data_IF_927123609264
#
_entry.id   IF_927123609264
#
_cell.length_a   1.000
_cell.length_b   1.000
_cell.length_c   1.000
_cell.angle_alpha   90.00
_cell.angle_beta   90.00
_cell.angle_gamma   90.00
#
_symmetry.space_group_name_H-M   'P 1'
#
loop_
_entity.id
_entity.type
_entity.pdbx_description
1 polymer ?
#
# COMPACT_ATOMS: atom_id res chain seq x y z
N UNK A 1 55.31 -1.56 24.23
CA UNK A 1 54.29 -0.71 24.36
C UNK A 1 53.60 -0.37 23.09
N UNK A 2 52.49 -0.51 23.49
CA UNK A 2 51.22 -0.62 22.02
C UNK A 2 50.71 0.31 22.60
N UNK A 3 50.39 1.63 21.81
CA UNK A 3 49.83 3.13 22.62
C UNK A 3 47.97 2.22 22.39
N UNK A 4 47.27 2.55 23.29
CA UNK A 4 46.03 1.83 23.73
C UNK A 4 45.18 3.36 22.81
N UNK A 5 44.97 2.85 21.70
CA UNK A 5 44.26 4.24 20.72
C UNK A 5 42.46 4.26 21.88
N UNK A 6 42.68 5.42 22.46
CA UNK A 6 41.12 5.72 23.08
C UNK A 6 40.15 5.90 22.19
N UNK A 7 38.80 5.10 22.23
CA UNK A 7 37.86 5.06 21.29
C UNK A 7 37.30 6.26 21.83
N UNK A 8 37.11 7.23 20.96
CA UNK A 8 36.94 8.76 20.93
C UNK A 8 35.34 8.42 20.64
N UNK A 9 34.23 8.89 21.31
CA UNK A 9 32.66 8.18 21.29
C UNK A 9 32.71 9.44 20.25
N UNK A 10 32.17 9.19 19.27
CA UNK A 10 31.59 10.24 18.09
C UNK A 10 30.22 10.99 18.71
N UNK A 11 30.47 11.87 19.00
CA UNK A 11 29.57 13.24 19.51
C UNK A 11 28.13 12.88 18.49
N UNK A 12 27.17 12.20 18.58
CA UNK A 12 25.82 12.37 17.74
C UNK A 12 25.47 13.74 17.75
N UNK A 13 25.86 14.36 16.15
CA UNK A 13 25.27 15.68 15.99
C UNK A 13 24.38 16.43 15.88
N UNK A 14 23.71 17.09 17.10
CA UNK A 14 22.68 17.68 17.04
C UNK A 14 22.52 18.34 15.47
N UNK A 15 20.30 17.91 15.26
CA UNK A 15 19.94 18.44 13.92
C UNK A 15 20.42 19.98 14.20
N UNK A 16 20.78 20.82 13.14
CA UNK A 16 20.45 21.68 12.96
C UNK A 16 19.62 22.45 12.83
N UNK A 17 18.55 23.19 13.14
CA UNK A 17 17.52 23.91 13.31
C UNK A 17 16.45 24.09 12.08
N UNK A 18 17.60 24.27 11.02
CA UNK A 18 16.99 23.91 9.41
C UNK A 18 16.96 23.22 9.88
N UNK A 19 17.60 21.94 9.77
CA UNK A 19 16.74 20.30 9.41
C UNK A 19 16.25 19.82 10.27
N UNK A 20 15.97 20.38 11.75
CA UNK A 20 14.60 20.10 12.15
C UNK A 20 13.11 20.59 11.81
N UNK A 21 13.29 21.56 11.35
CA UNK A 21 12.23 22.14 10.68
C UNK A 21 11.86 21.71 9.50
N UNK A 22 12.61 21.49 8.52
CA UNK A 22 12.72 20.23 7.79
C UNK A 22 11.80 18.86 7.87
N UNK A 23 12.81 18.34 8.84
CA UNK A 23 12.12 17.44 8.84
C UNK A 23 10.75 17.57 9.79
N UNK A 24 10.53 18.06 10.63
CA UNK A 24 9.25 18.51 11.13
C UNK A 24 8.21 18.78 9.90
N UNK A 25 8.00 19.68 9.30
CA UNK A 25 7.82 20.02 7.70
C UNK A 25 7.17 18.61 6.49
N UNK A 26 8.16 17.89 6.77
CA UNK A 26 8.39 16.43 6.13
C UNK A 26 6.81 15.82 6.84
N UNK A 27 7.30 15.73 7.93
CA UNK A 27 6.55 14.78 8.91
C UNK A 27 5.21 15.45 9.02
N UNK A 28 4.85 16.31 9.08
CA UNK A 28 3.58 17.35 8.68
C UNK A 28 2.90 16.92 7.82
N UNK A 29 3.59 17.09 6.54
CA UNK A 29 3.56 16.95 5.48
C UNK A 29 2.76 15.41 5.43
N UNK A 30 3.41 14.27 5.36
CA UNK A 30 3.19 13.05 5.31
C UNK A 30 1.90 12.59 6.38
N UNK A 31 1.84 13.67 7.70
CA UNK A 31 1.07 13.27 8.36
C UNK A 31 -0.48 13.52 8.11
N UNK A 32 -0.51 14.98 7.10
CA UNK A 32 -1.50 15.07 6.47
C UNK A 32 -1.91 14.31 5.01
N UNK A 33 -1.47 13.71 4.53
CA UNK A 33 -1.24 13.10 3.19
C UNK A 33 -2.16 11.89 3.82
N UNK A 34 -0.84 11.42 4.75
CA UNK A 34 -1.92 10.02 5.23
C UNK A 34 -3.30 9.90 5.78
N UNK A 35 -3.49 11.20 6.73
CA UNK A 35 -4.89 11.56 6.98
C UNK A 35 -6.01 11.68 6.13
N UNK A 36 -5.50 12.40 4.96
CA UNK A 36 -6.17 12.48 3.64
C UNK A 36 -6.45 11.38 3.04
N UNK A 37 -5.61 10.27 2.75
CA UNK A 37 -5.66 9.03 2.33
C UNK A 37 -6.68 8.34 2.74
N UNK A 38 -6.18 8.36 4.06
CA UNK A 38 -7.13 7.10 5.20
C UNK A 38 -8.43 7.49 5.44
N UNK A 39 -8.65 8.59 5.60
CA UNK A 39 -10.27 8.96 6.00
C UNK A 39 -11.13 8.80 5.62
N UNK A 40 -11.90 7.57 6.24
CA UNK A 40 -13.33 6.99 5.29
C UNK A 40 -12.59 6.09 4.09
N UNK A 41 -11.71 5.53 4.34
CA UNK A 41 -11.24 4.67 3.41
C UNK A 41 -12.16 3.47 3.01
N UNK A 42 -13.26 3.15 4.23
CA UNK A 42 -14.06 1.83 3.87
C UNK A 42 -15.23 2.37 3.70
N UNK A 43 -15.59 3.40 3.32
CA UNK A 43 -17.05 4.03 2.79
C UNK A 43 -16.85 5.05 1.45
N UNK A 44 -16.25 5.89 1.48
CA UNK A 44 -15.78 6.97 0.66
C UNK A 44 -14.68 7.06 -0.29
N UNK A 45 -14.30 7.18 -1.60
CA UNK A 45 -16.29 7.18 -2.09
C UNK A 45 -16.78 5.69 -1.93
N UNK A 46 -18.52 6.19 -2.30
CA UNK A 46 -18.94 4.72 -2.80
C UNK A 46 -18.04 3.42 -3.66
N UNK A 47 -18.09 2.48 -3.22
CA UNK A 47 -17.67 1.32 -4.36
C UNK A 47 -18.49 1.41 -5.80
N UNK A 48 -17.19 1.27 -6.84
CA UNK A 48 -18.29 1.82 -7.82
C UNK A 48 -17.84 0.27 -8.87
N UNK A 49 -18.52 0.91 -10.07
CA UNK A 49 -17.92 -0.57 -11.52
C UNK A 49 -16.68 -0.85 -11.63
N UNK A 50 -15.74 -0.07 -11.50
CA UNK A 50 -14.20 -0.15 -11.55
C UNK A 50 -13.85 -1.01 -10.50
N UNK A 51 -14.10 -0.75 -9.22
CA UNK A 51 -13.41 -0.75 -8.97
C UNK A 51 -13.58 -2.35 -8.23
N UNK A 52 -14.87 -2.52 -8.28
CA UNK A 52 -15.36 -3.86 -7.87
C UNK A 52 -15.38 -4.96 -9.07
N UNK A 53 -14.98 -4.29 -10.57
CA UNK A 53 -15.05 -5.45 -11.33
C UNK A 53 -13.47 -5.80 -11.57
N UNK A 54 -12.37 -4.57 -11.03
CA UNK A 54 -10.91 -5.23 -11.14
C UNK A 54 -10.45 -6.06 -10.11
N UNK A 55 -10.95 -6.18 -8.80
CA UNK A 55 -11.28 -6.72 -7.48
C UNK A 55 -11.74 -7.79 -7.83
N UNK A 56 -12.16 -8.61 -8.71
CA UNK A 56 -12.95 -9.97 -9.04
C UNK A 56 -11.23 -10.71 -9.36
N UNK A 57 -10.22 -10.46 -9.51
CA UNK A 57 -9.57 -10.91 -10.53
C UNK A 57 -8.30 -11.32 -8.98
N UNK A 58 -8.74 -10.10 -8.13
CA UNK A 58 -7.87 -10.33 -6.70
C UNK A 58 -8.42 -11.52 -6.31
N UNK A 59 -9.68 -11.41 -5.74
CA UNK A 59 -10.69 -12.34 -5.31
C UNK A 59 -10.56 -13.73 -5.33
N UNK A 60 -10.68 -14.10 -6.60
CA UNK A 60 -10.70 -15.10 -7.60
C UNK A 60 -8.80 -15.93 -7.55
N UNK A 61 -7.70 -15.06 -7.31
CA UNK A 61 -6.98 -15.42 -7.27
C UNK A 61 -6.12 -16.24 -5.48
N UNK A 62 -7.00 -14.61 -5.02
CA UNK A 62 -6.93 -15.13 -3.10
C UNK A 62 -7.68 -16.30 -2.85
N UNK A 63 -9.23 -16.73 -2.98
CA UNK A 63 -9.68 -17.96 -2.85
C UNK A 63 -9.25 -18.79 -3.60
N UNK A 64 -9.08 -18.88 -5.02
CA UNK A 64 -9.04 -20.31 -5.54
C UNK A 64 -7.54 -20.47 -6.44
N UNK A 65 -6.97 -19.58 -6.27
CA UNK A 65 -5.49 -19.54 -6.68
C UNK A 65 -5.51 -19.35 -8.29
N UNK A 66 -6.20 -18.85 -9.06
CA UNK A 66 -6.54 -18.52 -10.31
C UNK A 66 -6.62 -16.91 -10.48
N UNK A 67 -5.55 -16.58 -11.39
CA UNK A 67 -5.40 -14.95 -11.85
C UNK A 67 -6.00 -15.08 -13.01
N UNK A 68 -7.54 -14.75 -13.05
CA UNK A 68 -8.72 -14.90 -13.94
C UNK A 68 -9.67 -13.63 -13.31
N UNK A 69 -10.22 -13.11 -14.32
CA UNK A 69 -11.95 -12.67 -13.60
C UNK A 69 -12.78 -14.09 -13.67
N UNK A 70 -13.45 -14.06 -12.74
CA UNK A 70 -14.69 -15.23 -12.45
C UNK A 70 -16.27 -14.37 -12.14
N UNK A 71 -17.19 -15.00 -13.15
CA UNK A 71 -18.40 -14.46 -13.07
C UNK A 71 -19.45 -16.14 -13.39
N UNK A 72 -20.34 -15.93 -13.20
CA UNK A 72 -21.96 -16.99 -13.68
C UNK A 72 -21.32 -17.46 -15.55
N UNK A 73 -20.64 -16.97 -15.79
CA UNK A 73 -20.24 -16.98 -17.15
C UNK A 73 -18.88 -17.65 -17.63
N UNK A 74 -18.65 -17.90 -16.48
CA UNK A 74 -17.00 -18.71 -16.44
C UNK A 74 -15.81 -17.52 -16.23
N UNK A 75 -14.70 -18.36 -16.14
CA UNK A 75 -13.10 -17.98 -15.68
C UNK A 75 -13.03 -17.21 -17.40
N UNK A 76 -12.08 -16.45 -17.33
CA UNK A 76 -12.07 -14.95 -18.43
C UNK A 76 -10.74 -14.69 -18.15
N UNK A 77 -9.30 -15.14 -18.32
CA UNK A 77 -7.98 -15.30 -18.78
C UNK A 77 -7.75 -13.94 -18.94
N UNK A 78 -8.28 -13.49 -20.17
CA UNK A 78 -8.02 -12.11 -20.57
C UNK A 78 -9.94 -11.28 -20.67
N UNK A 79 -9.51 -9.83 -20.41
CA UNK A 79 -10.29 -8.74 -20.26
C UNK A 79 -9.98 -7.58 -19.64
N UNK A 80 -10.91 -6.53 -19.54
CA UNK A 80 -10.23 -5.12 -18.82
C UNK A 80 -9.90 -5.60 -17.53
N UNK A 81 -10.71 -6.41 -16.51
CA UNK A 81 -11.19 -6.30 -15.69
C UNK A 81 -9.64 -7.33 -14.95
N UNK A 82 -8.55 -7.59 -15.59
CA UNK A 82 -7.51 -8.54 -15.89
C UNK A 82 -6.36 -7.07 -16.28
N UNK A 83 -6.79 -5.67 -16.29
CA UNK A 83 -5.98 -5.57 -17.14
C UNK A 83 -5.10 -4.29 -16.26
N UNK A 84 -5.33 -4.23 -15.13
CA UNK A 84 -4.78 -3.24 -13.92
C UNK A 84 -3.14 -3.89 -14.11
N UNK A 85 -3.02 -5.17 -14.00
CA UNK A 85 -1.94 -6.27 -13.92
C UNK A 85 -1.64 -6.66 -12.61
N UNK A 86 -0.20 -7.08 -12.39
CA UNK A 86 -0.04 -8.04 -11.36
C UNK A 86 0.24 -7.20 -9.86
N UNK A 87 0.88 -5.71 -10.76
CA UNK A 87 1.72 -4.91 -9.30
C UNK A 87 0.30 -4.68 -8.18
N UNK A 88 -0.67 -4.32 -8.57
CA UNK A 88 -1.86 -3.85 -7.87
C UNK A 88 -2.55 -5.42 -7.22
N UNK A 89 -2.64 -6.09 -8.45
CA UNK A 89 -3.33 -7.12 -7.92
C UNK A 89 -3.18 -7.96 -7.11
N UNK A 90 -1.85 -8.68 -6.83
CA UNK A 90 -1.26 -9.58 -6.11
C UNK A 90 -1.20 -8.74 -4.73
N UNK A 91 -0.55 -7.63 -4.60
CA UNK A 91 -0.63 -7.03 -3.30
C UNK A 91 -2.30 -7.16 -2.33
N UNK A 92 -3.16 -6.58 -3.32
CA UNK A 92 -4.47 -6.93 -2.91
C UNK A 92 -5.11 -8.61 -2.58
N UNK A 93 -4.99 -9.13 -3.47
CA UNK A 93 -5.00 -10.75 -3.40
C UNK A 93 -4.07 -11.27 -2.08
N UNK A 94 -3.23 -10.77 -2.25
CA UNK A 94 -2.15 -11.20 -0.72
C UNK A 94 -2.83 -10.61 0.95
N UNK A 95 -3.39 -9.78 1.13
CA UNK A 95 -4.22 -9.08 2.19
C UNK A 95 -5.64 -9.66 2.23
N UNK A 96 -6.16 -9.89 0.69
CA UNK A 96 -7.33 -10.89 0.89
C UNK A 96 -7.20 -12.47 1.61
N UNK A 97 -6.37 -13.09 0.97
CA UNK A 97 -6.13 -14.26 1.98
C UNK A 97 -5.25 -14.43 3.17
N UNK A 98 -5.07 -13.15 4.02
CA UNK A 98 -4.40 -13.24 5.01
C UNK A 98 -5.51 -12.72 5.63
N UNK A 99 -6.02 -12.12 5.60
CA UNK A 99 -7.66 -11.10 6.13
C UNK A 99 -8.99 -11.27 6.05
N UNK A 100 -9.26 -12.01 5.38
CA UNK A 100 -10.33 -12.18 4.20
C UNK A 100 -11.00 -10.90 3.11
N UNK A 101 -11.63 -10.97 2.51
CA UNK A 101 -11.59 -10.10 1.21
C UNK A 101 -12.56 -8.72 1.99
N UNK A 102 -12.08 -7.96 1.78
CA UNK A 102 -12.55 -6.63 1.93
C UNK A 102 -12.03 -5.40 0.80
N UNK A 103 -13.39 -4.34 0.77
CA UNK A 103 -13.10 -2.97 -0.07
C UNK A 103 -11.78 -2.09 0.91
N UNK A 104 -12.03 -1.75 2.02
CA UNK A 104 -10.50 -1.52 2.85
C UNK A 104 -9.49 -1.56 2.54
N UNK A 105 -8.91 -3.19 2.62
CA UNK A 105 -7.82 -3.72 2.25
C UNK A 105 -6.90 -3.40 0.87
N UNK A 106 -8.01 -3.80 0.30
CA UNK A 106 -7.59 -3.51 -1.56
C UNK A 106 -7.19 -1.98 -1.41
N UNK A 107 -8.47 -1.00 -1.15
CA UNK A 107 -7.75 0.35 -1.14
C UNK A 107 -6.39 1.03 -0.40
N UNK A 108 -6.07 -0.19 0.72
CA UNK A 108 -4.92 0.04 1.55
C UNK A 108 -4.13 -0.40 0.70
N UNK A 109 -3.95 -0.79 -0.32
CA UNK A 109 -3.31 -1.41 -0.78
C UNK A 109 -2.53 -0.42 -2.52
N UNK A 110 -3.81 0.22 -2.86
CA UNK A 110 -3.79 1.75 -3.17
C UNK A 110 -2.95 3.10 -2.67
N UNK A 111 -3.03 2.87 -1.48
CA UNK A 111 -2.71 4.02 -0.52
C UNK A 111 -1.56 4.00 -0.51
N UNK A 112 -0.73 3.06 -1.07
CA UNK A 112 0.32 2.84 -0.61
C UNK A 112 1.52 3.61 -2.07
N UNK A 113 0.26 3.24 -3.19
CA UNK A 113 1.09 4.17 -4.43
C UNK A 113 0.79 5.51 -4.10
N UNK A 114 0.34 6.15 -2.84
CA UNK A 114 0.27 7.68 -3.13
C UNK A 114 1.51 8.28 -2.27
N UNK A 115 2.16 7.25 -1.74
CA UNK A 115 3.76 7.32 -1.36
C UNK A 115 4.97 7.16 -1.80
N UNK A 116 5.31 6.42 -3.04
CA UNK A 116 5.98 6.37 -3.73
C UNK A 116 5.75 7.24 -4.98
#
# INVERSE_FOLDING_TARGET
MAASQSFVPTEVSALSQKQAVRLASLVIVAAVAAFLLLYRLDVYPEPWYDEGSHLHVAKNYALNGIYADYSSEGIRYYGPAVGVGPTVMLPVAALFNLFEVSIPLARLAIVVYGFV
#
